data_IF_281811360030
#
_entry.id   IF_281811360030
#
_cell.length_a   1.000
_cell.length_b   1.000
_cell.length_c   1.000
_cell.angle_alpha   90.00
_cell.angle_beta   90.00
_cell.angle_gamma   90.00
#
_symmetry.space_group_name_H-M   'P 1'
#
loop_
_entity.id
_entity.type
_entity.pdbx_description
1 polymer ?
#
# COMPACT_ATOMS: atom_id res chain seq x y z
N UNK A 1 4.73 -2.88 16.36
CA UNK A 1 4.13 -4.06 16.04
C UNK A 1 5.17 -5.00 14.69
N UNK A 2 5.70 -6.01 15.21
CA UNK A 2 6.08 -6.97 14.14
C UNK A 2 5.18 -7.86 13.33
N UNK A 3 5.90 -7.32 11.79
CA UNK A 3 4.79 -7.56 10.72
C UNK A 3 5.49 -9.19 10.71
N UNK A 4 4.69 -9.92 9.56
CA UNK A 4 5.23 -11.34 8.95
C UNK A 4 5.87 -10.86 7.89
N UNK A 5 6.40 -11.45 7.13
CA UNK A 5 7.59 -11.61 6.22
C UNK A 5 6.95 -10.36 5.48
N UNK A 6 5.86 -11.14 4.54
CA UNK A 6 5.09 -10.37 3.36
C UNK A 6 4.58 -9.18 3.81
N UNK A 7 3.70 -8.95 4.64
CA UNK A 7 3.32 -7.97 5.38
C UNK A 7 4.15 -7.18 5.69
N UNK A 8 5.84 -7.25 6.12
CA UNK A 8 6.62 -6.02 6.31
C UNK A 8 7.28 -5.84 5.02
N UNK A 9 7.47 -6.42 3.90
CA UNK A 9 7.91 -6.38 2.56
C UNK A 9 6.69 -5.14 1.92
N UNK A 10 5.40 -5.07 2.02
CA UNK A 10 4.16 -4.56 1.62
C UNK A 10 4.27 -3.07 2.30
N UNK A 11 4.61 -3.06 3.77
CA UNK A 11 4.72 -2.02 4.42
C UNK A 11 5.86 -1.11 3.82
N UNK A 12 6.70 -1.79 4.05
CA UNK A 12 7.99 -1.13 3.19
C UNK A 12 8.28 -0.78 2.06
N UNK A 13 8.23 -1.24 1.12
CA UNK A 13 7.81 -1.01 -0.23
C UNK A 13 6.62 0.25 -0.30
N UNK A 14 5.61 0.19 0.06
CA UNK A 14 4.31 1.39 0.46
C UNK A 14 4.81 2.95 1.26
N UNK A 15 5.80 2.57 2.04
CA UNK A 15 6.76 3.41 2.94
C UNK A 15 7.70 4.29 2.09
N UNK A 16 8.44 3.45 1.01
CA UNK A 16 9.78 3.85 0.44
C UNK A 16 9.00 5.18 -0.94
N UNK A 17 7.52 4.65 -1.02
CA UNK A 17 6.86 5.17 -2.28
C UNK A 17 6.09 6.51 -1.83
N UNK A 18 5.63 6.36 -0.47
CA UNK A 18 5.09 7.69 0.27
C UNK A 18 6.29 8.59 0.75
N UNK A 19 7.50 8.26 1.54
CA UNK A 19 8.35 9.06 1.46
C UNK A 19 9.21 9.43 0.51
N UNK A 20 8.99 9.51 -1.11
CA UNK A 20 9.51 10.11 -2.18
C UNK A 20 10.66 8.72 -2.19
N UNK A 21 10.84 8.14 -2.15
CA UNK A 21 11.63 6.64 -2.54
C UNK A 21 12.34 6.35 -3.46
N UNK A 22 10.91 6.37 -4.00
CA UNK A 22 10.28 5.68 -4.95
C UNK A 22 9.74 6.26 -6.11
N UNK A 23 9.79 6.57 -7.15
CA UNK A 23 9.03 7.19 -7.99
C UNK A 23 7.92 6.42 -8.47
N UNK A 24 6.74 7.48 -8.85
CA UNK A 24 5.25 7.22 -9.50
C UNK A 24 5.33 6.20 -10.23
N UNK A 25 6.05 6.21 -11.71
CA UNK A 25 6.45 5.78 -11.95
C UNK A 25 7.21 4.28 -11.89
N UNK A 26 7.86 3.85 -11.32
CA UNK A 26 8.23 2.66 -10.51
C UNK A 26 7.34 1.87 -9.77
N UNK A 27 6.95 2.50 -9.16
CA UNK A 27 6.02 2.20 -8.08
C UNK A 27 4.80 1.58 -8.80
N UNK A 28 4.10 2.18 -9.77
CA UNK A 28 3.21 1.48 -10.71
C UNK A 28 3.37 0.13 -11.47
N UNK A 29 5.11 0.09 -11.57
CA UNK A 29 5.96 -1.19 -12.35
C UNK A 29 5.35 -2.39 -11.54
N UNK A 30 5.52 -1.71 -10.56
CA UNK A 30 5.87 -2.89 -9.53
C UNK A 30 4.63 -3.23 -8.58
N UNK A 31 3.87 -2.86 -8.37
CA UNK A 31 3.18 -2.79 -7.27
C UNK A 31 1.47 -3.90 -7.57
N UNK A 32 1.28 -4.03 -8.98
CA UNK A 32 0.36 -5.52 -9.31
C UNK A 32 1.37 -6.46 -9.26
N UNK A 33 2.64 -6.61 -9.83
CA UNK A 33 3.76 -7.82 -9.20
C UNK A 33 3.60 -8.14 -7.88
N UNK A 34 4.00 -7.23 -6.83
CA UNK A 34 4.05 -7.36 -5.96
C UNK A 34 2.71 -7.58 -5.01
N UNK A 35 1.43 -7.23 -4.97
CA UNK A 35 0.25 -7.96 -4.59
C UNK A 35 -0.44 -9.34 -5.41
N UNK A 36 0.10 -9.47 -6.33
CA UNK A 36 0.32 -10.88 -6.87
C UNK A 36 0.86 -11.59 -5.82
N UNK A 37 2.77 -11.17 -6.11
CA UNK A 37 2.99 -12.52 -5.00
C UNK A 37 2.70 -11.99 -3.47
N UNK A 38 2.49 -11.63 -2.58
CA UNK A 38 2.32 -10.66 -1.66
C UNK A 38 1.05 -11.35 -0.32
N UNK A 39 -0.16 -11.29 -1.62
CA UNK A 39 -1.24 -10.70 -0.88
C UNK A 39 -1.68 -12.55 -0.34
N UNK A 40 -1.55 -13.44 -0.93
CA UNK A 40 -1.71 -14.53 -0.56
C UNK A 40 -0.98 -14.80 0.66
N UNK A 41 0.28 -14.61 0.54
CA UNK A 41 1.09 -15.06 1.88
C UNK A 41 0.90 -13.82 3.53
N UNK A 42 0.28 -12.89 2.89
CA UNK A 42 -0.46 -11.93 3.81
C UNK A 42 -1.62 -12.50 4.81
N UNK A 43 -2.47 -13.13 3.47
CA UNK A 43 -4.19 -13.62 4.23
C UNK A 43 -3.88 -14.84 4.88
N UNK A 44 -2.75 -15.38 5.01
CA UNK A 44 -2.18 -16.60 5.61
C UNK A 44 -1.91 -16.17 6.83
N UNK A 45 -0.54 -14.65 7.21
CA UNK A 45 0.20 -14.56 8.27
C UNK A 45 -1.20 -13.50 9.05
N UNK A 46 -2.20 -12.95 8.48
CA UNK A 46 -3.35 -12.44 9.20
C UNK A 46 -4.21 -12.15 8.19
N UNK A 47 -5.57 -12.70 7.94
CA UNK A 47 -6.27 -12.56 7.26
C UNK A 47 -6.88 -11.17 7.39
N UNK A 48 -7.26 -10.55 8.35
CA UNK A 48 -8.27 -9.54 8.73
C UNK A 48 -6.81 -8.55 8.25
N UNK A 49 -5.65 -7.94 8.32
CA UNK A 49 -4.77 -7.06 8.02
C UNK A 49 -4.83 -7.20 6.78
N UNK A 50 -4.79 -8.76 5.89
CA UNK A 50 -4.74 -8.57 4.83
C UNK A 50 -6.10 -8.21 4.17
N UNK A 51 -7.24 -8.19 4.81
CA UNK A 51 -8.39 -7.93 4.10
C UNK A 51 -8.55 -6.17 3.87
N UNK A 52 -7.92 -5.99 5.40
CA UNK A 52 -8.03 -4.65 5.47
C UNK A 52 -6.81 -3.49 4.24
N UNK A 53 -5.46 -4.02 4.04
CA UNK A 53 -4.61 -3.90 3.16
C UNK A 53 -5.75 -3.47 1.30
N UNK A 54 -6.86 -4.47 1.36
CA UNK A 54 -7.52 -4.65 0.19
C UNK A 54 -8.83 -3.25 0.31
N UNK A 55 -9.11 -3.04 1.14
CA UNK A 55 -9.97 -1.74 1.58
C UNK A 55 -9.46 -0.69 1.82
N UNK A 56 -8.18 -0.41 2.35
CA UNK A 56 -7.17 0.97 2.21
C UNK A 56 -6.19 0.92 1.25
N UNK A 57 -5.15 -0.08 1.05
CA UNK A 57 -4.19 0.88 -0.35
C UNK A 57 -4.83 0.79 -1.55
N UNK A 58 -5.15 -0.62 -1.28
CA UNK A 58 -5.47 -1.23 -2.82
C UNK A 58 -6.77 -0.98 -3.42
N UNK A 59 -7.62 -0.35 -2.89
CA UNK A 59 -9.11 0.55 -2.91
C UNK A 59 -8.32 1.73 -3.80
N UNK A 60 -7.54 2.64 -2.79
CA UNK A 60 -6.77 3.81 -2.53
C UNK A 60 -5.63 4.17 -4.21
N UNK A 61 -5.18 3.24 -4.57
CA UNK A 61 -4.16 2.75 -5.65
C UNK A 61 -4.89 2.65 -7.24
N UNK A 62 -6.17 1.81 -6.84
CA UNK A 62 -7.19 1.87 -8.31
C UNK A 62 -7.84 2.98 -8.71
N UNK A 63 -8.33 3.24 -7.91
CA UNK A 63 -9.15 4.72 -7.39
C UNK A 63 -8.34 5.63 -7.98
N UNK A 64 -6.98 6.15 -7.55
CA UNK A 64 -5.88 7.11 -7.76
C UNK A 64 -5.35 6.99 -9.25
N UNK A 65 -5.56 5.86 -10.03
CA UNK A 65 -4.96 5.65 -10.96
C UNK A 65 -5.86 5.30 -12.00
N UNK A 66 -7.52 5.34 -11.43
CA UNK A 66 -8.61 5.62 -12.73
C UNK A 66 -8.69 7.15 -12.88
N UNK A 67 -8.72 7.40 -12.01
CA UNK A 67 -8.61 9.15 -11.65
C UNK A 67 -7.29 10.08 -12.00
N UNK A 68 -6.34 9.26 -12.82
CA UNK A 68 -5.65 10.21 -13.48
C UNK A 68 -4.45 10.85 -12.07
N UNK A 69 -4.89 10.79 -11.28
CA UNK A 69 -3.86 11.72 -10.02
C UNK A 69 -2.66 12.06 -10.57
N UNK A 70 -2.84 13.16 -10.47
CA UNK A 70 -1.30 13.72 -10.44
C UNK A 70 -0.54 13.13 -9.01
N UNK A 71 1.08 12.87 -9.63
CA UNK A 71 1.91 12.26 -8.58
C UNK A 71 1.83 12.46 -6.89
N UNK A 72 2.31 13.94 -6.79
CA UNK A 72 1.99 14.61 -5.78
C UNK A 72 0.34 14.43 -4.26
N UNK A 73 -0.63 13.94 -5.61
CA UNK A 73 -1.98 14.12 -5.32
C UNK A 73 -2.03 12.85 -4.68
N UNK A 74 -2.22 11.30 -5.52
CA UNK A 74 -1.79 10.48 -5.71
C UNK A 74 -0.43 10.14 -4.26
N UNK A 75 0.44 10.57 -4.24
CA UNK A 75 1.41 10.20 -3.02
C UNK A 75 0.44 10.38 -1.55
N UNK A 76 -0.27 11.69 -1.32
CA UNK A 76 -0.89 12.05 -0.21
C UNK A 76 -1.80 11.16 -0.58
N UNK A 77 -2.50 10.76 -1.27
CA UNK A 77 -3.95 9.89 -0.99
C UNK A 77 -3.31 8.16 -0.66
N UNK A 78 -2.22 7.75 -1.21
CA UNK A 78 -1.54 6.46 -0.69
C UNK A 78 -0.91 6.60 1.47
N UNK A 79 -0.52 7.76 1.08
CA UNK A 79 0.29 8.56 2.57
C UNK A 79 -0.92 8.25 3.84
N UNK A 80 -2.07 8.89 3.59
CA UNK A 80 -3.10 8.62 4.08
C UNK A 80 -3.78 7.28 4.10
N UNK A 81 -3.72 6.30 3.54
CA UNK A 81 -4.13 4.73 3.20
C UNK A 81 -3.48 3.86 4.31
N UNK A 82 -1.92 4.55 3.86
CA UNK A 82 -1.14 3.89 4.68
C UNK A 82 -1.05 3.88 5.93
N UNK A 83 -1.41 5.60 6.37
CA UNK A 83 -2.07 5.43 7.80
C UNK A 83 -3.44 4.57 8.57
N UNK A 84 -4.17 4.99 7.50
CA UNK A 84 -5.34 4.12 7.78
C UNK A 84 -4.73 2.60 8.12
N UNK A 85 -4.18 1.95 7.29
CA UNK A 85 -4.24 0.30 7.34
C UNK A 85 -3.15 0.07 8.31
N UNK A 86 -2.33 0.97 9.11
CA UNK A 86 -1.22 0.44 10.22
C UNK A 86 -2.46 1.44 11.67
N UNK A 87 -3.44 1.46 11.44
CA UNK A 87 -4.20 1.80 12.69
C UNK A 87 -3.56 3.40 13.08
N UNK A 88 -2.93 3.79 12.73
CA UNK A 88 -2.42 5.44 12.89
C UNK A 88 -3.12 6.60 12.60
N UNK A 89 -4.49 6.42 12.90
CA UNK A 89 -5.19 7.75 12.90
C UNK A 89 -5.06 8.42 13.75
N UNK A 90 -4.31 10.00 12.78
CA UNK A 90 -4.18 11.20 13.42
C UNK A 90 -5.32 12.02 12.98
N UNK A 91 -6.36 12.76 13.95
CA UNK A 91 -7.27 12.57 13.94
C UNK A 91 -6.80 13.94 14.44
#
# INVERSE_FOLDING_TARGET
MSYKKHTSFMVEFISDFVNGEIERYFFDLDYSAYVIEHFPHMELEDARFADWFAHTIDQTYERGTDLGLPDEEFRVEISKALDEWLGRKRY
#
